data_IF_812573756186
#
_entry.id   IF_812573756186
#
_cell.length_a   1.000
_cell.length_b   1.000
_cell.length_c   1.000
_cell.angle_alpha   90.00
_cell.angle_beta   90.00
_cell.angle_gamma   90.00
#
_symmetry.space_group_name_H-M   'P 1'
#
loop_
_entity.id
_entity.type
_entity.pdbx_description
1 polymer ?
#
# COMPACT_ATOMS: atom_id res chain seq x y z
N UNK A 1 1.56 -24.14 -12.93
CA UNK A 1 2.60 -22.58 -12.51
C UNK A 1 1.65 -21.43 -12.22
N UNK A 2 2.52 -21.26 -10.59
CA UNK A 2 1.33 -20.05 -10.30
C UNK A 2 2.35 -19.25 -10.86
N UNK A 3 1.77 -18.18 -11.37
CA UNK A 3 2.32 -16.49 -12.31
C UNK A 3 3.07 -16.29 -11.00
N UNK A 4 4.35 -15.23 -10.56
CA UNK A 4 5.02 -14.92 -9.92
C UNK A 4 4.10 -13.42 -9.68
N UNK A 5 4.62 -12.64 -8.85
CA UNK A 5 4.10 -11.38 -8.59
C UNK A 5 5.18 -10.53 -9.32
N UNK A 6 6.50 -11.08 -10.01
CA UNK A 6 7.44 -10.15 -9.87
C UNK A 6 6.66 -10.35 -11.73
N UNK A 7 6.27 -12.06 -12.64
CA UNK A 7 6.10 -12.09 -13.87
C UNK A 7 4.73 -11.15 -13.92
N UNK A 8 3.80 -10.86 -13.03
CA UNK A 8 2.59 -9.89 -13.19
C UNK A 8 2.96 -8.43 -13.20
N UNK A 9 4.11 -7.85 -12.55
CA UNK A 9 4.83 -6.53 -13.02
C UNK A 9 5.35 -6.66 -14.44
N UNK A 10 6.07 -7.71 -14.77
CA UNK A 10 6.87 -7.13 -15.82
C UNK A 10 5.43 -7.69 -17.38
N UNK A 11 4.37 -8.25 -17.18
CA UNK A 11 3.39 -8.82 -18.31
C UNK A 11 2.03 -7.54 -18.10
N UNK A 12 2.98 -6.48 -16.69
CA UNK A 12 1.92 -5.38 -16.92
C UNK A 12 0.60 -5.79 -16.34
N UNK A 13 0.25 -6.64 -15.30
CA UNK A 13 -1.04 -6.92 -14.54
C UNK A 13 -0.81 -7.00 -13.42
N UNK A 14 0.15 -6.57 -12.58
CA UNK A 14 0.25 -5.86 -11.49
C UNK A 14 -0.76 -4.98 -11.35
N UNK A 15 -1.94 -4.49 -11.06
CA UNK A 15 -3.31 -3.75 -10.90
C UNK A 15 -3.87 -3.56 -9.38
N UNK A 16 -4.22 -2.80 -9.20
CA UNK A 16 -4.93 -2.28 -8.23
C UNK A 16 -5.57 -3.70 -7.81
N UNK A 17 -6.44 -3.65 -9.03
CA UNK A 17 -7.84 -5.53 -9.35
C UNK A 17 -7.03 -6.75 -8.60
N UNK A 18 -5.85 -6.27 -9.12
CA UNK A 18 -4.88 -8.31 -9.24
C UNK A 18 -4.39 -7.82 -7.39
N UNK A 19 -3.81 -6.63 -6.93
CA UNK A 19 -4.21 -6.73 -5.67
C UNK A 19 -4.84 -6.41 -4.53
N UNK A 20 -5.96 -5.93 -5.15
CA UNK A 20 -7.73 -6.26 -4.18
C UNK A 20 -7.36 -7.88 -4.12
N UNK A 21 -7.49 -8.13 -5.19
CA UNK A 21 -8.17 -9.79 -5.78
C UNK A 21 -7.20 -10.89 -4.58
N UNK A 22 -5.54 -10.43 -4.55
CA UNK A 22 -4.91 -11.35 -3.16
C UNK A 22 -4.76 -10.63 -1.87
N UNK A 23 -5.20 -9.78 -1.55
CA UNK A 23 -5.71 -9.59 -0.16
C UNK A 23 -7.12 -9.73 0.31
N UNK A 24 -7.63 -10.28 -0.63
CA UNK A 24 -8.98 -10.63 -0.36
C UNK A 24 -9.38 -11.98 1.08
N UNK A 25 -10.19 -11.56 2.03
CA UNK A 25 -9.97 -12.93 3.15
C UNK A 25 -8.75 -12.83 3.49
N UNK A 26 -7.85 -11.84 3.29
CA UNK A 26 -6.57 -11.99 4.58
C UNK A 26 -6.97 -11.81 5.72
N UNK A 27 -7.72 -10.95 5.89
CA UNK A 27 -8.03 -10.20 7.93
C UNK A 27 -8.26 -11.93 8.42
N UNK A 28 -7.77 -11.49 9.54
CA UNK A 28 -8.00 -12.71 10.63
C UNK A 28 -7.66 -11.89 12.30
N UNK A 29 -8.95 -11.89 12.84
CA UNK A 29 -9.05 -11.44 14.55
C UNK A 29 -7.77 -12.40 14.85
N UNK A 30 -6.41 -12.51 15.32
CA UNK A 30 -5.79 -13.33 15.78
C UNK A 30 -5.76 -13.56 17.49
N UNK A 31 -5.80 -12.37 18.08
CA UNK A 31 -6.00 -12.74 19.42
C UNK A 31 -7.39 -12.54 20.20
N UNK A 32 -8.87 -13.07 19.13
CA UNK A 32 -9.82 -12.76 19.66
C UNK A 32 -10.50 -12.04 19.91
N UNK A 33 -10.16 -10.47 20.30
CA UNK A 33 -10.78 -9.73 21.19
C UNK A 33 -12.17 -8.86 20.03
N UNK A 34 -11.95 -9.29 18.86
CA UNK A 34 -13.19 -8.77 18.12
C UNK A 34 -12.79 -7.02 17.51
N UNK A 35 -11.87 -6.87 17.79
CA UNK A 35 -11.28 -5.39 17.24
C UNK A 35 -10.04 -5.51 16.29
N UNK A 36 -10.06 -4.82 15.25
CA UNK A 36 -8.92 -4.80 14.26
C UNK A 36 -7.85 -4.04 14.79
N UNK A 37 -6.74 -4.46 15.35
CA UNK A 37 -5.88 -4.05 15.96
C UNK A 37 -4.44 -4.59 15.18
N UNK A 38 -2.82 -4.17 15.59
CA UNK A 38 -1.44 -4.47 15.29
C UNK A 38 -1.46 -5.57 15.48
N UNK A 39 -2.41 -6.78 16.33
CA UNK A 39 -2.25 -8.13 16.54
C UNK A 39 -2.24 -8.71 15.27
N UNK A 40 -3.53 -8.34 14.37
CA UNK A 40 -4.11 -8.94 13.36
C UNK A 40 -3.26 -9.25 12.01
N UNK A 41 -4.01 -10.13 11.20
CA UNK A 41 -3.19 -10.36 10.11
C UNK A 41 -3.93 -9.36 9.21
N UNK A 42 -3.58 -9.02 8.11
CA UNK A 42 -4.00 -8.27 6.97
C UNK A 42 -3.36 -8.66 5.84
N UNK A 43 -4.27 -8.16 4.73
CA UNK A 43 -3.67 -8.30 3.16
C UNK A 43 -2.72 -6.71 2.84
N UNK A 44 -3.10 -5.65 3.32
CA UNK A 44 -2.07 -4.62 3.23
C UNK A 44 -2.09 -3.62 4.42
N UNK A 45 -0.88 -2.97 4.40
CA UNK A 45 -0.95 -1.98 5.27
C UNK A 45 -0.18 -1.03 4.64
N UNK A 46 -0.75 0.29 5.98
CA UNK A 46 -0.19 1.75 5.11
C UNK A 46 0.79 1.85 6.52
N UNK A 47 1.66 1.97 6.46
CA UNK A 47 2.12 2.68 8.36
C UNK A 47 2.42 3.90 8.39
N UNK A 48 1.90 4.94 8.04
CA UNK A 48 1.83 6.50 8.18
C UNK A 48 0.85 7.10 6.94
N UNK A 49 0.25 8.03 7.10
CA UNK A 49 -0.08 8.60 5.83
C UNK A 49 0.75 9.36 4.69
N UNK A 50 1.98 9.41 5.28
CA UNK A 50 2.75 9.85 3.94
C UNK A 50 2.69 8.57 2.73
N UNK A 51 2.79 7.43 3.18
CA UNK A 51 2.49 6.13 2.07
C UNK A 51 1.34 6.39 1.18
N UNK A 52 0.17 7.14 1.75
CA UNK A 52 -0.82 7.02 1.03
C UNK A 52 -0.48 8.22 -0.56
N UNK A 53 0.06 8.36 -0.48
CA UNK A 53 0.75 9.93 -1.52
C UNK A 53 1.40 9.63 -2.62
N UNK A 54 2.09 8.30 -2.39
CA UNK A 54 2.70 7.79 -3.60
C UNK A 54 1.00 6.89 -4.19
N UNK A 55 -0.16 6.39 -3.89
CA UNK A 55 -0.91 5.50 -4.58
C UNK A 55 -1.97 6.42 -5.57
N UNK A 56 -1.75 7.64 -6.07
CA UNK A 56 -2.40 8.67 -6.56
C UNK A 56 -1.82 8.45 -7.97
N UNK A 57 -0.84 8.95 -7.59
CA UNK A 57 0.65 8.77 -8.45
C UNK A 57 0.89 8.03 -9.66
N UNK A 58 0.80 6.65 -8.88
CA UNK A 58 1.09 5.21 -9.01
C UNK A 58 -0.53 5.12 -9.92
N UNK A 59 -1.61 5.64 -9.76
CA UNK A 59 -2.79 5.64 -11.17
C UNK A 59 -2.71 6.39 -11.75
N UNK A 60 -1.57 7.33 -12.19
CA UNK A 60 -1.70 8.33 -13.13
C UNK A 60 -2.35 9.19 -13.08
N UNK A 61 -2.82 8.99 -11.75
CA UNK A 61 -3.40 10.63 -10.94
C UNK A 61 -2.40 12.06 -10.65
N UNK A 62 -2.31 12.93 -11.40
CA UNK A 62 -1.32 13.83 -11.55
C UNK A 62 -2.28 15.28 -10.90
N UNK A 63 -1.56 16.29 -10.04
CA UNK A 63 -2.29 17.19 -9.79
C UNK A 63 -1.83 18.49 -10.99
N UNK A 64 -0.25 17.89 -11.33
CA UNK A 64 0.07 19.23 -12.10
C UNK A 64 0.51 18.23 -14.01
N UNK A 65 0.31 18.31 -15.10
CA UNK A 65 1.00 18.20 -15.63
C UNK A 65 1.58 19.59 -16.37
N UNK A 66 2.99 18.82 -17.09
CA UNK A 66 3.74 20.21 -18.21
C UNK A 66 3.38 19.74 -19.43
N UNK A 67 2.82 20.82 -20.44
CA UNK A 67 2.52 21.11 -21.79
C UNK A 67 3.22 22.49 -22.12
N UNK A 68 3.23 22.63 -23.13
CA UNK A 68 3.58 23.62 -24.39
C UNK A 68 3.61 25.01 -24.00
N UNK A 69 2.42 25.12 -22.86
CA UNK A 69 2.18 26.29 -22.36
C UNK A 69 2.67 26.70 -21.06
N UNK A 70 3.05 25.63 -20.22
CA UNK A 70 2.99 25.76 -19.25
C UNK A 70 3.02 24.51 -18.37
N UNK A 71 2.58 24.84 -16.80
CA UNK A 71 1.49 24.25 -15.92
C UNK A 71 0.19 23.82 -15.89
N UNK A 72 -0.57 22.82 -16.72
CA UNK A 72 -1.99 22.52 -16.49
C UNK A 72 -2.09 22.02 -15.21
N UNK A 73 -3.27 22.38 -14.38
CA UNK A 73 -3.76 21.39 -13.73
C UNK A 73 -4.77 20.62 -13.96
N UNK A 74 -4.60 19.30 -13.67
CA UNK A 74 -5.28 17.91 -14.14
C UNK A 74 -6.10 17.09 -12.74
N UNK A 75 -6.20 17.97 -12.09
CA UNK A 75 -7.09 16.55 -10.73
C UNK A 75 -8.38 17.20 -11.21
N UNK A 76 -8.87 17.97 -11.79
CA UNK A 76 -10.43 18.36 -12.29
C UNK A 76 -11.21 17.52 -13.41
N UNK A 77 -11.16 16.02 -13.21
CA UNK A 77 -11.56 15.40 -14.10
C UNK A 77 -12.07 13.80 -13.42
N UNK A 78 -12.61 13.36 -14.71
CA UNK A 78 -13.33 12.09 -14.34
C UNK A 78 -12.15 10.70 -13.68
N UNK A 79 -11.19 11.04 -14.57
CA UNK A 79 -10.28 9.88 -13.81
C UNK A 79 -9.72 9.98 -12.38
N UNK A 80 -9.78 11.49 -12.31
CA UNK A 80 -9.07 11.67 -10.59
C UNK A 80 -10.33 11.41 -9.60
N UNK A 81 -11.36 11.60 -9.90
CA UNK A 81 -12.36 11.13 -9.40
C UNK A 81 -12.61 9.21 -8.83
N UNK A 82 -12.35 8.74 -10.13
CA UNK A 82 -12.47 7.36 -10.12
C UNK A 82 -11.61 7.10 -9.40
N UNK A 83 -10.33 7.12 -9.64
CA UNK A 83 -9.18 6.53 -8.68
C UNK A 83 -9.38 7.30 -7.13
N UNK A 84 -9.72 8.50 -6.61
CA UNK A 84 -10.21 8.68 -5.27
C UNK A 84 -10.65 7.92 -4.68
N UNK A 85 -12.21 7.63 -5.17
CA UNK A 85 -13.22 6.83 -4.83
C UNK A 85 -12.76 5.63 -4.78
N UNK A 86 -12.11 4.95 -5.44
CA UNK A 86 -11.73 3.31 -5.27
C UNK A 86 -10.14 3.42 -4.62
N UNK A 87 -9.65 4.54 -4.31
CA UNK A 87 -8.41 4.27 -2.96
C UNK A 87 -8.89 4.44 -1.88
N UNK A 88 -10.11 5.60 -1.38
CA UNK A 88 -11.10 5.36 -0.28
C UNK A 88 -11.56 4.61 0.22
N UNK A 89 -12.02 3.37 -1.40
CA UNK A 89 -13.10 2.11 -1.18
C UNK A 89 -11.43 1.16 -0.49
N UNK A 90 -10.54 1.50 -0.90
CA UNK A 90 -9.22 0.56 -0.44
C UNK A 90 -9.26 0.56 0.83
N UNK A 91 -8.67 1.87 1.11
CA UNK A 91 -7.86 2.34 2.36
C UNK A 91 -9.07 2.38 3.68
N UNK A 92 -10.46 2.38 3.26
CA UNK A 92 -11.13 2.94 4.30
C UNK A 92 -12.56 2.10 4.82
N UNK A 93 -12.78 1.05 3.31
CA UNK A 93 -14.14 0.57 3.20
C UNK A 93 -13.30 -1.27 3.50
N UNK A 94 -12.15 -1.24 3.38
CA UNK A 94 -11.40 -2.79 2.95
C UNK A 94 -10.89 -3.46 4.25
N UNK A 95 -11.50 -4.69 5.07
CA UNK A 95 -11.65 -5.05 6.50
C UNK A 95 -9.82 -5.71 6.17
N UNK A 96 -9.42 -5.78 4.82
CA UNK A 96 -8.29 -6.54 4.39
C UNK A 96 -7.16 -5.75 4.52
N UNK A 97 -7.34 -4.60 5.12
CA UNK A 97 -6.47 -3.26 4.53
C UNK A 97 -6.51 -2.58 5.77
N UNK A 98 -5.17 -2.67 6.72
CA UNK A 98 -4.78 -2.45 7.69
C UNK A 98 -4.74 -0.18 7.72
N UNK A 99 -5.06 0.50 8.16
CA UNK A 99 -4.30 1.93 7.79
C UNK A 99 -4.09 2.28 9.58
N UNK A 100 -2.68 2.42 9.45
CA UNK A 100 -1.81 2.84 10.92
C UNK A 100 -1.54 4.26 11.25
N UNK A 101 -2.47 5.06 10.28
CA UNK A 101 -2.64 6.38 10.24
C UNK A 101 -4.40 6.91 10.35
N UNK A 102 -5.04 6.04 10.52
CA UNK A 102 -6.69 6.63 10.17
C UNK A 102 -6.64 5.65 12.37
N UNK A 103 -6.14 6.63 13.15
CA UNK A 103 -5.84 6.53 14.67
C UNK A 103 -7.53 6.31 15.65
N UNK A 104 -8.73 5.06 15.19
CA UNK A 104 -9.48 4.66 16.11
C UNK A 104 -8.52 3.30 16.88
N UNK A 105 -7.69 3.19 16.74
CA UNK A 105 -7.10 1.65 17.92
C UNK A 105 -6.13 2.11 17.94
N UNK A 106 -5.44 2.35 18.98
CA UNK A 106 -4.19 2.07 19.78
C UNK A 106 -2.91 3.46 19.36
N UNK A 107 -1.79 4.14 19.78
CA UNK A 107 -1.06 5.03 19.39
C UNK A 107 -0.11 5.00 18.09
N UNK A 108 0.27 5.82 17.54
CA UNK A 108 1.07 5.36 16.43
C UNK A 108 2.38 4.22 16.78
N UNK A 109 2.86 4.49 17.94
CA UNK A 109 3.97 3.55 18.50
C UNK A 109 3.60 1.80 18.54
N UNK A 110 1.98 1.59 18.66
CA UNK A 110 1.52 0.67 18.51
C UNK A 110 1.84 -0.16 17.41
N UNK A 111 1.79 0.24 16.44
CA UNK A 111 1.99 0.09 15.03
C UNK A 111 3.26 -0.19 14.30
N UNK A 112 4.20 0.59 15.36
CA UNK A 112 5.37 0.79 14.63
C UNK A 112 6.66 0.32 15.49
N UNK A 113 7.74 -0.05 14.71
CA UNK A 113 8.58 -0.41 15.76
C UNK A 113 9.79 0.39 15.26
N UNK A 114 10.83 1.17 15.89
CA UNK A 114 11.97 2.02 15.75
C UNK A 114 12.87 0.75 14.98
N UNK A 115 13.39 0.68 13.83
CA UNK A 115 14.57 -0.02 13.62
C UNK A 115 15.78 0.63 13.74
N UNK A 116 16.92 -0.40 13.41
CA UNK A 116 18.36 0.19 14.00
C UNK A 116 18.44 1.76 13.25
N UNK A 117 17.79 1.96 11.97
CA UNK A 117 18.37 2.97 11.28
C UNK A 117 17.10 4.23 11.37
N UNK A 118 16.33 4.34 12.62
CA UNK A 118 16.42 5.43 12.79
C UNK A 118 15.26 5.54 12.63
N UNK A 119 14.42 4.90 11.36
CA UNK A 119 12.92 4.96 10.71
C UNK A 119 11.96 3.98 11.68
N UNK A 120 10.81 4.77 11.39
CA UNK A 120 9.71 3.65 11.53
C UNK A 120 9.19 2.42 10.78
N UNK A 121 9.10 1.42 10.97
CA UNK A 121 8.82 0.28 10.12
C UNK A 121 7.21 -0.17 10.82
N UNK A 122 6.15 -0.82 9.79
CA UNK A 122 5.36 -1.44 10.35
C UNK A 122 5.25 -2.83 11.00
N UNK A 123 4.71 -2.69 12.42
CA UNK A 123 5.30 -3.48 13.12
C UNK A 123 4.20 -5.15 12.53
N UNK A 124 3.08 -4.83 12.53
CA UNK A 124 2.33 -5.86 11.54
C UNK A 124 2.98 -6.70 10.61
N UNK A 125 3.84 -5.96 9.59
CA UNK A 125 5.14 -6.31 8.45
C UNK A 125 5.99 -7.15 9.10
N UNK A 126 6.63 -6.66 10.16
CA UNK A 126 7.78 -7.10 10.44
C UNK A 126 7.63 -8.88 11.24
N UNK A 127 6.14 -9.17 11.65
CA UNK A 127 5.96 -9.59 12.56
C UNK A 127 5.37 -10.73 11.30
N UNK A 128 5.24 -10.70 10.24
CA UNK A 128 5.13 -11.56 9.06
C UNK A 128 3.34 -11.81 9.64
N UNK A 129 2.55 -11.02 10.01
CA UNK A 129 1.10 -10.92 9.51
C UNK A 129 0.26 -9.52 8.63
N UNK A 130 1.47 -9.82 7.57
CA UNK A 130 1.01 -8.35 6.70
C UNK A 130 1.79 -9.21 5.42
N UNK A 131 0.68 -9.45 4.28
CA UNK A 131 1.22 -9.81 2.92
C UNK A 131 2.27 -8.83 2.59
N UNK A 132 1.27 -7.34 2.23
CA UNK A 132 1.46 -6.47 1.53
C UNK A 132 2.14 -4.96 2.56
N UNK A 133 2.82 -4.35 2.87
CA UNK A 133 3.59 -3.11 3.03
C UNK A 133 3.52 -2.06 2.61
N UNK A 134 3.16 -0.78 2.42
CA UNK A 134 3.63 0.04 1.21
C UNK A 134 5.03 1.07 2.08
N UNK A 135 5.57 1.11 1.38
CA UNK A 135 6.82 1.73 2.13
C UNK A 135 7.44 2.94 1.17
N UNK A 136 8.30 3.67 1.74
CA UNK A 136 9.20 4.09 0.45
C UNK A 136 10.66 3.50 0.55
N UNK A 137 10.91 3.48 -0.99
CA UNK A 137 11.89 2.68 -1.18
C UNK A 137 13.27 3.02 -0.30
N UNK A 138 13.35 3.74 0.53
CA UNK A 138 15.04 3.94 1.60
C UNK A 138 14.06 3.05 2.62
N UNK A 139 12.26 2.97 3.12
CA UNK A 139 12.45 2.20 3.73
C UNK A 139 13.02 0.52 3.80
N UNK A 140 13.37 0.17 2.85
CA UNK A 140 13.63 -1.33 2.65
C UNK A 140 14.66 -1.47 3.44
N UNK A 141 15.96 -0.29 3.13
CA UNK A 141 16.89 -0.63 4.18
C UNK A 141 17.02 -0.59 5.72
N UNK A 142 15.47 -0.29 6.31
CA UNK A 142 15.22 -0.23 7.69
C UNK A 142 14.39 -1.73 8.34
N UNK A 143 13.76 -2.28 7.01
CA UNK A 143 12.54 -3.18 7.24
C UNK A 143 12.95 -4.69 6.64
N UNK A 144 14.43 -4.47 5.83
CA UNK A 144 15.26 -6.17 6.01
C UNK A 144 15.70 -6.52 6.44
N UNK A 145 16.98 -5.65 7.74
CA UNK A 145 17.39 -6.36 9.15
C UNK A 145 16.32 -6.73 9.58
N UNK A 146 15.22 -6.43 9.99
CA UNK A 146 14.29 -6.62 11.36
C UNK A 146 13.34 -8.11 11.31
N UNK A 147 13.10 -8.51 9.71
CA UNK A 147 12.74 -9.47 9.17
C UNK A 147 13.57 -10.71 9.16
N UNK A 148 12.81 -12.21 9.12
CA UNK A 148 13.50 -13.18 9.72
C UNK A 148 13.51 -14.03 8.04
N UNK A 149 12.04 -13.45 7.43
CA UNK A 149 11.61 -13.94 5.99
C UNK A 149 11.84 -13.48 4.98
N UNK A 150 12.00 -13.65 3.54
CA UNK A 150 12.61 -13.47 2.60
C UNK A 150 11.27 -12.56 2.02
N UNK A 151 11.70 -11.14 1.47
CA UNK A 151 10.64 -9.51 1.54
C UNK A 151 11.15 -9.24 -0.31
N UNK A 152 10.13 -9.43 -0.77
CA UNK A 152 10.20 -8.62 -2.21
C UNK A 152 10.10 -7.05 -2.45
N UNK A 153 10.58 -6.43 -3.53
CA UNK A 153 9.93 -4.89 -3.69
C UNK A 153 8.96 -5.00 -4.90
N UNK A 154 7.69 -4.07 -5.06
CA UNK A 154 7.93 -3.90 -6.02
C UNK A 154 6.88 -2.75 -6.24
N UNK A 155 6.72 -2.38 -7.62
CA UNK A 155 6.08 -1.15 -7.88
C UNK A 155 4.89 -0.63 -7.05
N UNK A 156 4.21 0.42 -7.30
CA UNK A 156 2.73 0.93 -6.69
C UNK A 156 1.94 0.26 -7.98
N UNK A 157 1.02 -0.44 -7.68
CA UNK A 157 0.09 -0.90 -9.08
C UNK A 157 -0.62 -0.10 -9.84
N UNK A 158 -0.49 -0.45 -10.73
CA UNK A 158 -0.99 0.74 -11.78
C UNK A 158 -2.68 0.70 -11.53
N UNK A 159 -3.69 1.72 -11.75
CA UNK A 159 -4.92 1.54 -11.64
C UNK A 159 -5.19 0.95 -12.86
N UNK A 160 -5.01 -0.03 -13.54
CA UNK A 160 -5.76 -0.75 -14.53
C UNK A 160 -4.85 -1.25 -15.66
N UNK A 161 -4.76 -2.04 -16.28
CA UNK A 161 -3.97 -2.99 -17.60
C UNK A 161 -3.91 -1.64 -18.23
N UNK A 162 -4.49 -1.49 -18.67
CA UNK A 162 -4.42 0.16 -19.84
C UNK A 162 -3.36 1.11 -19.31
N UNK A 163 -3.09 1.11 -18.29
CA UNK A 163 -1.97 2.34 -17.83
C UNK A 163 -0.70 1.59 -18.44
N UNK A 164 -0.21 2.69 -19.33
CA UNK A 164 0.94 2.12 -20.15
C UNK A 164 2.10 2.19 -19.22
N UNK A 165 2.16 2.81 -18.10
CA UNK A 165 3.61 2.79 -17.14
C UNK A 165 2.99 2.03 -15.62
N UNK A 166 4.27 1.84 -15.29
CA UNK A 166 4.31 2.02 -13.53
C UNK A 166 4.96 2.82 -13.35
N UNK A 167 4.27 3.95 -11.88
CA UNK A 167 5.20 4.91 -11.53
C UNK A 167 5.74 5.25 -10.13
#
# INVERSE_FOLDING_TARGET
>A
HTESLYDMVDSGKWTLETMESLIKDTYVDLNGDTRADPSDRYGLTFGDVNKYIGLPTGCDMFMYVKDTNGYKFTFDNEHAVNVMERLWRLVRENENVHDAGNLGVGTADDWRIASTGGNYVCKPFVEGNVLFSMALVGDAGSIVPEVDFTTGLLPIPKYSEVQKYYR
#
